data_IF_519141865783
#
_entry.id   IF_519141865783
#
_cell.length_a   1.000
_cell.length_b   1.000
_cell.length_c   1.000
_cell.angle_alpha   90.00
_cell.angle_beta   90.00
_cell.angle_gamma   90.00
#
_symmetry.space_group_name_H-M   'P 1'
#
loop_
_entity.id
_entity.type
_entity.pdbx_description
1 polymer ?
#
# COMPACT_ATOMS: atom_id res chain seq x y z
N UNK A 1 7.30 -0.56 -25.43
CA UNK A 1 8.28 -0.21 -25.53
C UNK A 1 9.08 -2.00 -25.78
N UNK A 2 9.45 -2.67 -27.23
CA UNK A 2 9.59 -3.76 -26.84
C UNK A 2 11.14 -3.97 -26.34
N UNK A 3 11.63 -3.70 -25.75
CA UNK A 3 13.03 -3.66 -25.51
C UNK A 3 13.20 -5.28 -25.42
N UNK A 4 14.11 -5.96 -26.17
CA UNK A 4 14.51 -7.66 -26.05
C UNK A 4 14.96 -7.71 -24.95
N UNK A 5 14.95 -8.34 -23.78
CA UNK A 5 15.74 -8.29 -22.96
C UNK A 5 16.60 -9.46 -22.67
N UNK A 6 17.62 -9.07 -22.56
CA UNK A 6 18.64 -10.74 -22.88
C UNK A 6 18.93 -10.82 -21.54
N UNK A 7 19.12 -12.38 -22.05
CA UNK A 7 19.49 -12.80 -20.70
C UNK A 7 20.71 -12.52 -20.07
N UNK A 8 20.97 -12.50 -18.82
CA UNK A 8 22.34 -12.47 -18.05
C UNK A 8 22.30 -13.70 -17.25
N UNK A 9 23.52 -14.33 -17.47
CA UNK A 9 23.92 -15.47 -16.57
C UNK A 9 24.94 -14.63 -16.42
N UNK A 10 25.10 -14.08 -14.93
CA UNK A 10 26.04 -13.66 -14.01
C UNK A 10 27.01 -15.64 -13.83
N UNK A 11 28.05 -15.44 -14.28
CA UNK A 11 29.21 -16.29 -14.22
C UNK A 11 30.03 -15.13 -13.53
N UNK A 12 30.18 -15.18 -11.99
CA UNK A 12 31.07 -14.70 -11.44
C UNK A 12 32.63 -15.08 -11.64
N UNK A 13 33.26 -16.12 -12.69
CA UNK A 13 34.03 -16.63 -12.71
C UNK A 13 34.88 -16.17 -14.34
N UNK A 14 33.94 -15.30 -14.72
CA UNK A 14 34.43 -15.39 -16.18
C UNK A 14 35.05 -14.17 -16.08
N UNK A 15 36.18 -13.72 -16.71
CA UNK A 15 37.17 -12.27 -16.57
C UNK A 15 36.46 -11.61 -17.75
N UNK A 16 36.07 -10.60 -17.17
CA UNK A 16 35.43 -9.52 -17.56
C UNK A 16 36.23 -9.13 -19.17
N UNK A 17 35.74 -9.24 -20.52
CA UNK A 17 36.19 -9.12 -21.71
C UNK A 17 36.06 -7.61 -21.68
N UNK A 18 36.51 -6.95 -22.21
CA UNK A 18 36.60 -5.10 -22.29
C UNK A 18 35.75 -4.92 -23.70
N UNK A 19 34.63 -5.69 -24.61
CA UNK A 19 33.75 -5.44 -25.73
C UNK A 19 32.51 -5.31 -25.03
N UNK A 20 31.70 -5.82 -23.25
CA UNK A 20 30.83 -5.68 -23.33
C UNK A 20 30.68 -4.57 -21.95
N UNK A 21 30.99 -3.43 -22.44
CA UNK A 21 30.38 -2.63 -21.54
C UNK A 21 28.89 -2.12 -21.62
N UNK A 22 27.77 -3.87 -21.35
CA UNK A 22 26.30 -3.49 -21.11
C UNK A 22 25.78 -2.94 -20.25
N UNK A 23 25.86 -1.71 -19.52
CA UNK A 23 25.40 -1.07 -18.72
C UNK A 23 24.29 -2.04 -18.28
N UNK A 24 24.13 -2.20 -17.47
CA UNK A 24 22.61 -3.22 -17.30
C UNK A 24 21.62 -2.19 -16.94
N UNK A 25 20.86 -2.57 -17.74
CA UNK A 25 18.93 -1.84 -18.05
C UNK A 25 19.15 -1.68 -16.72
N UNK A 26 19.14 -2.23 -15.44
CA UNK A 26 18.50 -2.05 -14.02
C UNK A 26 19.38 -0.71 -13.54
N UNK A 27 18.64 -0.15 -13.04
CA UNK A 27 19.36 1.30 -12.45
C UNK A 27 18.14 2.05 -12.21
N UNK A 28 18.81 3.43 -11.81
CA UNK A 28 18.61 4.52 -11.66
C UNK A 28 17.69 5.65 -12.68
N UNK A 29 17.02 4.74 -13.59
CA UNK A 29 15.61 5.44 -14.60
C UNK A 29 14.78 5.10 -14.89
N UNK A 30 14.43 3.37 -14.28
CA UNK A 30 13.12 3.14 -14.16
C UNK A 30 12.34 3.55 -13.16
N UNK A 31 11.12 4.34 -13.69
CA UNK A 31 10.53 4.80 -12.41
C UNK A 31 9.08 4.04 -12.41
N UNK A 32 8.37 3.48 -13.71
CA UNK A 32 7.23 2.97 -13.48
C UNK A 32 7.33 1.63 -14.33
N UNK A 33 6.91 0.17 -14.11
CA UNK A 33 6.84 -0.52 -15.37
C UNK A 33 5.41 -1.32 -14.85
N UNK A 34 5.10 -1.82 -16.51
CA UNK A 34 3.95 -2.26 -16.53
C UNK A 34 3.99 -3.80 -17.09
N UNK A 35 4.21 -4.51 -16.65
CA UNK A 35 4.01 -6.38 -16.81
C UNK A 35 2.91 -6.79 -17.52
N UNK A 36 3.36 -6.98 -19.37
CA UNK A 36 1.98 -7.48 -20.10
C UNK A 36 1.28 -8.56 -19.71
N UNK A 37 -0.05 -9.13 -19.83
CA UNK A 37 -0.78 -9.97 -19.24
C UNK A 37 -0.50 -11.27 -19.81
N UNK A 38 0.33 -11.27 -20.82
CA UNK A 38 0.81 -12.80 -21.83
C UNK A 38 2.25 -12.95 -21.24
N UNK A 39 2.79 -12.50 -20.42
CA UNK A 39 3.84 -12.53 -19.34
C UNK A 39 3.41 -13.68 -18.31
N UNK A 40 4.45 -14.77 -18.32
CA UNK A 40 3.96 -15.71 -17.35
C UNK A 40 5.22 -15.74 -16.42
N UNK A 41 6.53 -15.60 -16.90
CA UNK A 41 7.86 -16.09 -15.65
C UNK A 41 8.58 -14.76 -16.26
N UNK A 42 8.89 -14.10 -15.05
CA UNK A 42 10.31 -13.25 -14.47
C UNK A 42 11.55 -13.98 -13.96
N UNK A 43 12.62 -14.02 -14.54
CA UNK A 43 13.69 -14.36 -14.14
C UNK A 43 14.12 -13.70 -12.74
N UNK A 44 15.31 -14.54 -12.06
CA UNK A 44 15.98 -14.12 -11.00
C UNK A 44 16.71 -12.99 -11.30
N UNK A 45 16.59 -11.83 -10.04
CA UNK A 45 17.12 -10.32 -10.77
C UNK A 45 16.54 -9.53 -11.59
N UNK A 46 15.39 -9.91 -12.27
CA UNK A 46 15.43 -9.11 -13.84
C UNK A 46 15.12 -7.88 -13.10
N UNK A 47 14.77 -7.27 -12.54
CA UNK A 47 14.65 -5.76 -11.71
C UNK A 47 15.17 -5.40 -11.03
N UNK A 48 16.30 -6.35 -10.68
CA UNK A 48 17.32 -6.01 -9.41
C UNK A 48 18.02 -4.30 -9.21
N UNK A 49 18.13 -3.96 -7.98
CA UNK A 49 18.70 -2.58 -7.84
C UNK A 49 17.97 -1.38 -9.00
N UNK A 50 16.59 -1.99 -8.97
CA UNK A 50 15.82 -0.68 -9.79
C UNK A 50 15.52 0.70 -8.68
N UNK A 51 16.47 1.23 -8.35
CA UNK A 51 15.77 2.07 -6.96
C UNK A 51 15.19 3.19 -7.12
N UNK A 52 14.40 3.68 -8.45
CA UNK A 52 13.15 4.76 -8.80
C UNK A 52 12.44 4.35 -9.04
N UNK A 53 12.75 2.91 -9.29
CA UNK A 53 10.91 2.05 -9.52
C UNK A 53 9.93 2.19 -8.20
N UNK A 54 9.33 3.32 -8.55
CA UNK A 54 8.00 3.74 -8.04
C UNK A 54 6.70 3.15 -8.03
N UNK A 55 6.26 2.67 -9.07
CA UNK A 55 4.86 2.01 -9.66
C UNK A 55 5.23 0.67 -10.53
N UNK A 56 4.42 -0.24 -9.86
CA UNK A 56 4.17 -1.66 -10.81
C UNK A 56 2.99 -2.02 -11.38
N UNK A 57 2.65 -2.08 -12.36
CA UNK A 57 1.18 -2.49 -13.07
C UNK A 57 1.31 -3.87 -13.99
N UNK A 58 0.17 -4.55 -12.84
CA UNK A 58 -0.03 -5.65 -13.67
C UNK A 58 -1.59 -5.92 -14.22
N UNK A 59 -1.64 -6.86 -14.83
CA UNK A 59 -3.35 -7.28 -14.91
C UNK A 59 -3.42 -8.82 -14.82
N UNK A 60 -4.60 -9.78 -15.15
CA UNK A 60 -4.98 -10.66 -15.01
C UNK A 60 -4.59 -12.10 -14.99
N UNK A 61 -2.84 -11.93 -15.20
CA UNK A 61 -2.34 -13.33 -15.54
C UNK A 61 -1.55 -13.38 -14.53
N UNK A 62 -1.64 -14.94 -14.47
CA UNK A 62 -0.47 -15.91 -13.73
C UNK A 62 1.08 -15.55 -13.97
N UNK A 63 1.65 -15.11 -12.58
CA UNK A 63 3.25 -14.91 -12.94
C UNK A 63 3.86 -16.01 -11.82
N UNK A 64 4.84 -16.31 -12.88
CA UNK A 64 5.58 -17.40 -11.96
C UNK A 64 7.25 -16.04 -11.86
N UNK A 65 7.57 -16.56 -10.55
CA UNK A 65 8.56 -15.34 -10.53
C UNK A 65 9.96 -15.81 -9.70
N UNK A 66 10.55 -15.49 -10.48
CA UNK A 66 12.51 -16.11 -9.46
C UNK A 66 12.91 -15.59 -8.46
N UNK A 67 13.82 -15.95 -7.55
CA UNK A 67 14.27 -14.67 -6.58
C UNK A 67 14.86 -13.67 -6.73
N UNK A 68 14.76 -12.55 -5.94
CA UNK A 68 15.23 -11.57 -5.97
C UNK A 68 15.01 -10.87 -6.98
N UNK A 69 13.77 -10.82 -7.47
CA UNK A 69 13.47 -9.98 -9.04
C UNK A 69 13.94 -8.37 -8.69
N UNK A 70 12.98 -8.13 -7.09
CA UNK A 70 12.84 -6.50 -7.12
C UNK A 70 13.41 -6.35 -5.59
N UNK A 71 14.75 -7.13 -5.94
CA UNK A 71 15.28 -6.56 -4.66
C UNK A 71 16.34 -5.58 -4.40
N UNK A 72 16.63 -4.36 -3.49
CA UNK A 72 16.79 -3.08 -3.60
C UNK A 72 16.16 -1.82 -4.39
N UNK A 73 14.63 -2.36 -4.72
CA UNK A 73 13.99 -1.73 -5.52
C UNK A 73 13.20 -0.64 -4.12
N UNK A 74 14.05 -0.18 -3.83
CA UNK A 74 13.43 1.16 -2.09
C UNK A 74 12.64 2.16 -2.38
N UNK A 75 12.11 2.29 -3.58
CA UNK A 75 11.18 3.12 -4.16
C UNK A 75 9.85 2.63 -3.92
N UNK A 76 9.76 1.22 -4.52
CA UNK A 76 8.46 0.83 -5.09
C UNK A 76 7.63 0.58 -3.70
N UNK A 77 6.24 1.79 -4.06
CA UNK A 77 5.17 2.30 -2.96
C UNK A 77 4.29 1.57 -3.93
N UNK A 78 3.37 0.77 -5.00
CA UNK A 78 2.71 0.70 -5.54
C UNK A 78 2.57 -0.08 -6.35
N UNK A 79 1.82 -1.22 -5.99
CA UNK A 79 1.55 -2.15 -6.90
C UNK A 79 0.15 -1.96 -7.79
N UNK A 80 -0.26 -1.78 -8.70
CA UNK A 80 -1.57 -1.22 -9.49
C UNK A 80 -1.96 -2.76 -10.35
N UNK A 81 -2.90 -3.04 -10.02
CA UNK A 81 -3.66 -4.69 -10.42
C UNK A 81 -4.76 -4.06 -11.34
N UNK A 82 -4.55 -4.24 -12.48
CA UNK A 82 -5.44 -3.68 -13.46
C UNK A 82 -7.00 -4.80 -13.87
N UNK A 83 -7.47 -5.49 -12.38
CA UNK A 83 -8.16 -6.41 -12.22
C UNK A 83 -8.96 -6.09 -10.76
N UNK A 84 -10.49 -7.00 -10.68
CA UNK A 84 -10.66 -6.76 -9.81
C UNK A 84 -10.17 -7.79 -8.43
N UNK A 85 -10.84 -7.21 -7.20
CA UNK A 85 -9.74 -8.38 -6.38
C UNK A 85 -10.08 -9.32 -6.39
N UNK A 86 -11.32 -10.13 -6.85
CA UNK A 86 -11.98 -11.40 -6.82
C UNK A 86 -11.50 -11.90 -8.00
N UNK A 87 -10.42 -11.54 -8.64
CA UNK A 87 -9.69 -12.47 -10.12
C UNK A 87 -8.27 -12.69 -9.33
N UNK A 88 -8.20 -14.16 -10.22
CA UNK A 88 -7.35 -14.53 -10.10
C UNK A 88 -5.61 -13.35 -10.98
N UNK A 89 -4.67 -13.25 -10.37
CA UNK A 89 -3.82 -11.99 -10.79
C UNK A 89 -2.33 -12.59 -10.08
N UNK A 90 -1.14 -11.73 -10.23
CA UNK A 90 0.53 -11.99 -10.10
C UNK A 90 0.46 -11.20 -9.14
N UNK A 91 -0.58 -10.78 -8.33
CA UNK A 91 -0.14 -10.27 -6.98
C UNK A 91 0.40 -10.68 -5.70
N UNK A 92 -0.08 -12.12 -5.92
CA UNK A 92 0.90 -13.30 -4.75
C UNK A 92 2.03 -13.58 -5.26
N UNK A 93 2.86 -13.36 -6.87
CA UNK A 93 4.25 -13.61 -6.38
C UNK A 93 4.97 -12.91 -6.74
N UNK A 94 4.37 -11.54 -7.13
CA UNK A 94 4.43 -10.13 -6.53
C UNK A 94 5.11 -9.44 -5.36
N UNK A 95 4.14 -9.60 -4.49
CA UNK A 95 4.12 -9.17 -2.71
C UNK A 95 5.13 -10.35 -2.47
N UNK A 96 5.21 -11.80 -2.17
CA UNK A 96 6.05 -12.45 -1.91
C UNK A 96 7.86 -12.28 -2.55
N UNK A 97 7.91 -11.54 -3.28
CA UNK A 97 9.18 -11.06 -4.01
C UNK A 97 9.56 -10.02 -3.53
N UNK A 98 8.66 -9.08 -2.79
CA UNK A 98 8.84 -7.55 -1.78
C UNK A 98 8.90 -7.70 -0.72
N UNK A 99 10.04 -7.38 0.01
CA UNK A 99 10.41 -7.46 1.58
C UNK A 99 10.02 -6.33 2.43
N UNK A 100 10.05 -5.34 1.94
CA UNK A 100 9.52 -3.66 1.70
C UNK A 100 7.97 -3.67 2.16
N UNK A 101 7.52 -2.48 2.60
CA UNK A 101 6.38 -2.17 2.90
C UNK A 101 5.81 -1.98 1.39
N UNK A 102 4.66 -1.92 0.99
CA UNK A 102 3.97 -1.78 -0.51
C UNK A 102 2.64 -1.66 -0.29
N UNK A 103 1.88 -0.92 -0.90
CA UNK A 103 0.10 -0.78 -1.34
C UNK A 103 0.29 -1.33 -2.40
N UNK A 104 -0.84 -2.52 -2.55
CA UNK A 104 -1.47 -3.09 -3.53
C UNK A 104 -3.01 -2.39 -4.14
N UNK A 105 -3.29 -2.11 -5.04
CA UNK A 105 -4.45 -0.98 -5.21
C UNK A 105 -5.28 -1.96 -6.57
N UNK A 106 -6.35 -2.80 -6.61
CA UNK A 106 -7.13 -3.11 -7.33
C UNK A 106 -8.06 -2.35 -8.28
N UNK A 107 -7.69 -2.06 -9.35
CA UNK A 107 -8.11 -0.51 -10.13
C UNK A 107 -8.61 -1.15 -11.34
N UNK A 108 -9.39 -2.17 -11.59
CA UNK A 108 -9.65 -2.27 -13.31
C UNK A 108 -9.36 -1.01 -14.74
N UNK A 109 -9.63 -1.47 -15.69
CA UNK A 109 -8.95 -0.28 -17.08
C UNK A 109 -10.24 0.37 -16.76
N UNK A 110 -10.05 1.30 -16.78
CA UNK A 110 -11.22 2.19 -16.98
C UNK A 110 -11.53 2.58 -15.84
N UNK A 111 -11.79 2.48 -14.65
CA UNK A 111 -12.12 2.65 -13.37
C UNK A 111 -11.59 4.22 -12.62
N UNK A 112 -12.25 4.79 -12.33
CA UNK A 112 -11.75 5.83 -12.00
C UNK A 112 -11.41 6.14 -10.66
N UNK A 113 -11.30 4.94 -9.90
CA UNK A 113 -10.96 4.77 -8.30
C UNK A 113 -10.51 3.38 -8.20
N UNK A 114 -9.41 2.72 -7.48
CA UNK A 114 -9.75 1.37 -6.74
C UNK A 114 -10.84 1.20 -6.23
N UNK A 115 -11.52 -0.42 -6.68
CA UNK A 115 -11.85 -0.92 -5.93
C UNK A 115 -11.75 -1.58 -4.66
N UNK A 116 -11.00 -1.73 -4.56
CA UNK A 116 -9.99 -2.18 -2.77
C UNK A 116 -8.51 -1.88 -3.07
N UNK A 117 -8.00 -1.25 -2.03
CA UNK A 117 -6.20 -0.65 -1.86
C UNK A 117 -6.02 -1.58 -0.36
N UNK A 118 -4.64 -2.16 -0.12
CA UNK A 118 -4.43 -3.32 0.51
C UNK A 118 -2.81 -2.33 0.98
N UNK A 119 -2.17 -2.52 2.28
CA UNK A 119 -0.98 -2.92 2.56
C UNK A 119 -0.18 -3.98 3.23
N UNK A 120 0.61 -4.44 2.16
CA UNK A 120 1.88 -5.00 2.85
C UNK A 120 2.78 -4.50 3.66
N UNK A 121 2.68 -4.74 4.93
CA UNK A 121 3.99 -4.17 6.21
C UNK A 121 5.03 -4.63 5.39
N UNK A 122 6.15 -4.37 5.88
CA UNK A 122 7.50 -4.45 5.88
C UNK A 122 7.87 -5.98 6.54
N UNK A 123 8.82 -7.16 6.41
CA UNK A 123 9.07 -8.33 7.47
C UNK A 123 10.33 -8.73 7.13
N UNK A 124 11.18 -8.91 7.90
CA UNK A 124 12.42 -9.64 8.03
C UNK A 124 12.48 -10.97 7.87
N UNK A 125 13.27 -11.85 7.47
CA UNK A 125 13.39 -13.30 7.52
C UNK A 125 14.80 -13.18 7.53
N UNK A 126 15.48 -13.95 8.95
CA UNK A 126 16.17 -14.37 9.69
C UNK A 126 16.47 -16.06 9.60
N UNK A 127 17.49 -16.49 9.12
CA UNK A 127 17.85 -17.87 8.90
C UNK A 127 19.06 -18.11 9.80
N UNK A 128 19.19 -19.09 10.78
CA UNK A 128 19.79 -19.02 11.35
C UNK A 128 20.01 -21.04 11.17
N UNK A 129 21.21 -21.29 11.33
CA UNK A 129 21.55 -22.46 10.88
C UNK A 129 22.07 -23.39 12.40
N UNK A 130 21.21 -24.26 13.29
CA UNK A 130 21.83 -24.75 14.28
C UNK A 130 22.76 -25.76 14.59
N UNK A 131 23.50 -25.95 15.68
CA UNK A 131 24.65 -26.92 15.76
C UNK A 131 24.11 -28.27 14.73
N UNK A 132 22.83 -29.00 15.08
CA UNK A 132 22.32 -29.91 14.52
C UNK A 132 22.40 -30.06 12.69
N UNK A 133 22.72 -28.51 12.36
CA UNK A 133 22.27 -28.49 10.46
C UNK A 133 20.99 -28.43 10.13
N UNK A 134 19.78 -27.72 11.31
CA UNK A 134 18.77 -27.27 11.17
C UNK A 134 18.32 -26.01 11.14
N UNK A 135 17.79 -25.87 9.75
CA UNK A 135 17.72 -24.10 9.83
C UNK A 135 16.70 -23.77 9.88
N UNK A 136 16.46 -23.01 11.05
CA UNK A 136 15.55 -21.88 11.61
C UNK A 136 15.02 -20.53 11.05
N UNK A 137 14.09 -20.46 10.68
CA UNK A 137 13.13 -19.62 10.26
C UNK A 137 12.76 -18.65 10.53
N UNK A 138 13.48 -17.50 11.32
CA UNK A 138 12.22 -16.71 11.54
C UNK A 138 11.36 -15.41 11.48
N UNK A 139 10.84 -15.20 11.35
CA UNK A 139 10.09 -13.66 10.76
C UNK A 139 9.64 -12.10 11.79
N UNK A 140 10.04 -11.50 11.14
CA UNK A 140 10.05 -10.61 12.45
C UNK A 140 8.86 -9.34 11.40
N UNK A 141 7.94 -8.62 12.54
CA UNK A 141 7.09 -8.40 11.57
C UNK A 141 5.57 -9.24 11.41
N UNK A 142 4.63 -8.36 10.93
CA UNK A 142 3.02 -9.58 10.53
C UNK A 142 3.19 -9.35 8.53
N UNK A 143 4.03 -8.51 8.01
CA UNK A 143 4.11 -8.06 6.83
C UNK A 143 4.31 -9.85 5.94
N UNK A 144 5.02 -11.11 6.80
CA UNK A 144 5.00 -12.31 5.77
C UNK A 144 3.46 -12.78 5.85
N UNK A 145 2.67 -12.98 7.26
CA UNK A 145 1.22 -13.18 7.05
C UNK A 145 0.13 -12.52 6.19
N UNK A 146 0.65 -10.93 6.10
CA UNK A 146 -0.18 -10.39 4.87
C UNK A 146 0.10 -10.71 3.68
N UNK A 147 0.73 -11.72 3.22
CA UNK A 147 1.24 -11.47 1.99
C UNK A 147 0.70 -13.47 1.66
N UNK A 148 0.18 -14.16 2.70
CA UNK A 148 -0.10 -15.13 2.71
C UNK A 148 -1.57 -15.27 2.59
N UNK A 149 -2.20 -14.37 2.54
CA UNK A 149 -3.67 -14.19 1.99
C UNK A 149 -4.10 -14.20 0.89
N UNK A 150 -4.19 -15.18 0.25
CA UNK A 150 -4.10 -16.09 -1.27
C UNK A 150 -4.87 -17.51 -1.21
N UNK A 151 -5.76 -17.82 -2.27
CA UNK A 151 -6.14 -18.67 -2.39
C UNK A 151 -6.02 -18.85 -4.19
N UNK A 152 -5.17 -19.67 -4.98
CA UNK A 152 -5.25 -20.01 -6.10
C UNK A 152 -5.22 -18.71 -6.89
N UNK A 153 -4.01 -18.11 -6.13
CA UNK A 153 -3.75 -16.63 -6.93
C UNK A 153 -5.13 -14.83 -6.69
N UNK A 154 -6.21 -16.11 -5.42
CA UNK A 154 -6.74 -15.33 -5.73
C UNK A 154 -6.98 -14.25 -4.03
N UNK A 155 -7.09 -13.39 -3.60
CA UNK A 155 -7.00 -12.66 -2.60
C UNK A 155 -7.94 -13.09 -1.73
N UNK A 156 -7.80 -13.09 0.31
CA UNK A 156 -8.63 -13.41 0.67
C UNK A 156 -9.12 -12.19 1.92
N UNK A 157 -9.78 -11.76 1.40
CA UNK A 157 -10.08 -10.60 2.67
C UNK A 157 -9.97 -10.76 4.04
N UNK A 158 -11.02 -11.94 4.36
CA UNK A 158 -11.15 -12.34 5.44
C UNK A 158 -10.04 -12.82 6.53
N UNK A 159 -9.10 -13.34 5.47
CA UNK A 159 -7.78 -14.02 6.28
C UNK A 159 -7.06 -12.90 6.83
N UNK A 160 -6.63 -11.59 5.73
CA UNK A 160 -6.09 -10.50 6.05
C UNK A 160 -6.89 -9.78 6.85
N UNK A 161 -7.60 -9.02 7.00
CA UNK A 161 -8.38 -7.98 7.96
C UNK A 161 -8.49 -9.29 9.28
N UNK A 162 -8.01 -10.37 9.34
CA UNK A 162 -7.97 -11.31 10.60
C UNK A 162 -6.83 -10.86 11.62
N UNK A 163 -5.85 -10.77 10.87
CA UNK A 163 -4.37 -10.41 11.11
C UNK A 163 -3.91 -9.20 11.96
N UNK A 164 -4.49 -8.38 11.55
CA UNK A 164 -4.64 -6.95 11.96
C UNK A 164 -5.08 -6.57 13.79
N UNK A 165 -5.89 -7.14 14.53
CA UNK A 165 -6.19 -7.29 15.75
C UNK A 165 -5.41 -8.71 16.50
N UNK A 166 -4.60 -9.20 15.81
CA UNK A 166 -3.43 -10.55 16.02
C UNK A 166 -2.02 -9.31 16.66
N UNK A 167 -1.88 -8.93 16.18
CA UNK A 167 0.11 -8.35 16.25
C UNK A 167 0.20 -6.62 15.25
N UNK A 168 -0.34 -6.12 15.38
CA UNK A 168 -0.51 -4.55 14.38
C UNK A 168 0.76 -3.82 15.35
N UNK A 169 0.74 -4.09 16.69
CA UNK A 169 1.86 -3.29 17.06
C UNK A 169 3.36 -3.66 16.85
N UNK A 170 3.52 -5.09 15.98
CA UNK A 170 4.89 -4.82 15.39
C UNK A 170 5.72 -4.50 14.66
N UNK A 171 4.52 -4.20 14.20
CA UNK A 171 4.99 -3.27 12.39
C UNK A 171 5.04 -1.68 12.61
N UNK A 172 5.37 -0.78 11.43
CA UNK A 172 5.62 0.47 11.43
C UNK A 172 4.14 0.69 11.58
N UNK A 173 4.13 2.07 12.39
CA UNK A 173 2.87 2.39 12.98
C UNK A 173 2.14 3.60 11.92
N UNK A 174 3.07 4.11 10.60
CA UNK A 174 2.50 5.03 9.19
C UNK A 174 1.98 3.86 8.48
N UNK A 175 2.26 2.54 8.52
CA UNK A 175 1.97 1.89 7.20
C UNK A 175 0.42 1.30 7.64
N UNK A 176 0.65 0.78 9.07
CA UNK A 176 -0.58 0.18 9.84
C UNK A 176 -1.74 1.40 9.76
N UNK A 177 -1.55 2.76 9.96
CA UNK A 177 -2.16 3.87 9.67
C UNK A 177 -2.86 3.73 8.51
N UNK A 178 -1.94 3.46 7.10
CA UNK A 178 -2.90 3.77 5.76
C UNK A 178 -3.27 2.74 5.78
N UNK A 179 -2.85 1.51 6.21
CA UNK A 179 -3.33 0.16 6.01
C UNK A 179 -5.28 0.41 6.53
N UNK A 180 -4.95 0.95 7.79
CA UNK A 180 -6.64 1.06 8.15
C UNK A 180 -7.29 2.00 7.20
N UNK A 181 -6.90 3.13 7.16
CA UNK A 181 -7.44 4.19 5.95
C UNK A 181 -7.72 3.65 4.72
N UNK A 182 -6.70 2.88 4.12
CA UNK A 182 -7.44 2.51 2.91
C UNK A 182 -8.22 1.04 2.74
N UNK A 183 -7.96 0.28 3.83
CA UNK A 183 -9.65 -0.74 3.87
C UNK A 183 -10.76 0.08 4.10
N UNK A 184 -10.45 0.90 5.62
CA UNK A 184 -12.12 1.65 5.27
C UNK A 184 -12.42 2.75 4.04
N UNK A 185 -11.22 3.01 3.36
CA UNK A 185 -12.09 3.75 1.98
C UNK A 185 -12.55 2.71 0.99
N UNK A 186 -11.67 2.05 0.70
CA UNK A 186 -12.17 1.21 -0.57
C UNK A 186 -12.57 -0.75 0.37
N UNK A 187 -13.93 -0.38 1.17
CA UNK A 187 -14.23 -1.33 2.01
C UNK A 187 -14.85 -2.60 1.41
N UNK A 188 -14.26 -3.12 0.50
CA UNK A 188 -14.03 -3.95 -0.87
C UNK A 188 -14.44 -5.34 0.15
N UNK A 189 -15.85 -6.18 0.46
CA UNK A 189 -15.49 -7.51 1.65
C UNK A 189 -15.45 -7.05 2.80
N UNK A 190 -14.85 -6.07 3.16
CA UNK A 190 -14.94 -5.68 4.66
C UNK A 190 -16.27 -5.65 5.76
N UNK A 191 -15.73 -6.77 6.56
CA UNK A 191 -16.86 -6.64 7.68
C UNK A 191 -17.17 -5.67 8.91
N UNK A 192 -18.10 -5.70 9.57
CA UNK A 192 -18.15 -4.30 10.08
C UNK A 192 -17.16 -4.98 11.54
N UNK A 193 -17.05 -5.84 11.86
CA UNK A 193 -16.47 -6.23 13.13
C UNK A 193 -15.00 -6.02 12.63
N UNK A 194 -14.01 -6.28 11.38
CA UNK A 194 -12.93 -5.63 11.07
C UNK A 194 -12.99 -3.96 10.61
N UNK A 195 -13.56 -3.71 10.63
CA UNK A 195 -14.24 -2.23 10.06
C UNK A 195 -13.95 -1.35 11.53
N UNK A 196 -14.61 -1.91 12.39
CA UNK A 196 -14.60 -1.47 13.93
C UNK A 196 -13.32 -1.44 14.82
N UNK A 197 -12.23 -2.29 14.31
CA UNK A 197 -10.88 -2.37 14.75
C UNK A 197 -10.03 -1.24 13.81
N UNK A 198 -10.33 -1.18 12.68
CA UNK A 198 -9.58 -0.38 12.14
C UNK A 198 -9.93 1.35 12.34
N UNK A 199 -11.33 1.39 12.45
CA UNK A 199 -11.52 3.00 13.02
C UNK A 199 -11.15 3.18 14.42
N UNK A 200 -10.46 1.95 15.18
CA UNK A 200 -10.39 2.67 16.42
C UNK A 200 -9.07 2.85 16.30
N UNK A 201 -8.09 1.80 15.78
CA UNK A 201 -6.65 2.15 15.51
C UNK A 201 -6.33 3.70 14.62
N UNK A 202 -7.42 4.06 13.61
CA UNK A 202 -7.29 5.09 12.82
C UNK A 202 -7.44 6.06 13.71
N UNK A 203 -8.45 6.20 14.20
CA UNK A 203 -8.87 7.33 15.08
C UNK A 203 -7.54 7.52 16.38
N UNK A 204 -6.54 7.03 16.69
CA UNK A 204 -5.70 7.24 17.61
C UNK A 204 -4.63 7.28 16.75
N UNK A 205 -4.65 7.43 15.48
CA UNK A 205 -3.00 7.80 14.36
C UNK A 205 -3.70 8.83 13.43
N UNK A 206 -4.32 9.68 13.02
CA UNK A 206 -4.87 10.27 11.85
C UNK A 206 -4.33 11.24 11.43
N UNK A 207 -3.20 11.32 12.51
CA UNK A 207 -2.58 12.61 12.12
C UNK A 207 -1.22 11.97 11.28
N UNK A 208 -0.83 10.51 11.39
CA UNK A 208 0.38 9.89 10.49
C UNK A 208 -0.27 9.65 8.88
N UNK A 209 -1.28 9.28 8.69
CA UNK A 209 -2.34 9.49 7.44
C UNK A 209 -2.08 10.94 7.28
N UNK A 210 -2.60 11.60 7.86
CA UNK A 210 -2.85 13.38 7.51
C UNK A 210 -1.44 13.90 7.51
N UNK A 211 -0.85 13.33 7.33
CA UNK A 211 1.02 14.00 7.64
C UNK A 211 1.54 13.43 5.96
N UNK A 212 1.11 11.80 5.60
CA UNK A 212 1.31 11.70 4.23
C UNK A 212 0.30 12.15 3.43
N UNK A 213 -0.64 12.54 3.76
CA UNK A 213 -1.74 12.71 2.65
C UNK A 213 -1.42 14.33 2.25
N UNK A 214 -1.30 15.12 3.25
CA UNK A 214 -0.28 16.44 3.22
C UNK A 214 0.85 16.69 2.30
N UNK A 215 1.77 16.03 2.33
CA UNK A 215 2.69 15.80 1.82
C UNK A 215 2.64 15.24 0.12
N UNK A 216 1.51 14.42 -0.16
CA UNK A 216 0.98 14.02 -1.06
C UNK A 216 0.50 15.21 -2.19
N UNK A 217 -0.14 15.95 -1.25
CA UNK A 217 -0.92 17.21 -1.49
C UNK A 217 -2.10 16.57 -1.59
N UNK A 218 -2.84 15.12 -1.73
CA UNK A 218 -3.94 15.13 -2.20
C UNK A 218 -5.14 14.87 -1.31
N UNK A 219 -5.47 16.18 -1.54
CA UNK A 219 -6.96 16.41 -1.11
C UNK A 219 -8.09 15.77 -1.29
N UNK A 220 -8.34 14.81 -2.27
CA UNK A 220 -9.28 14.25 -2.23
C UNK A 220 -9.22 12.73 -0.81
N UNK A 221 -7.99 12.37 -1.24
CA UNK A 221 -7.96 11.46 0.69
C UNK A 221 -8.46 11.95 1.64
N UNK A 222 -7.94 13.33 1.82
CA UNK A 222 -8.49 14.05 2.74
C UNK A 222 -9.42 14.21 3.41
N UNK A 223 -10.60 14.43 2.05
CA UNK A 223 -12.15 14.30 2.35
C UNK A 223 -12.58 13.14 2.28
N UNK A 224 -11.64 11.75 2.16
CA UNK A 224 -11.97 10.41 2.69
C UNK A 224 -11.84 9.89 3.80
N UNK A 225 -10.67 10.97 4.07
CA UNK A 225 -10.67 10.79 5.72
C UNK A 225 -11.08 11.70 6.50
N UNK A 226 -11.71 12.29 6.53
CA UNK A 226 -13.35 13.04 6.99
C UNK A 226 -14.06 12.66 6.84
N UNK A 227 -14.58 11.71 5.57
CA UNK A 227 -15.99 10.86 5.44
C UNK A 227 -15.65 9.89 6.49
N UNK A 228 -14.70 9.50 6.87
CA UNK A 228 -14.62 8.18 8.00
C UNK A 228 -15.43 8.48 9.21
N UNK A 229 -15.56 10.01 9.54
CA UNK A 229 -16.04 10.16 10.87
C UNK A 229 -15.05 9.96 11.92
N UNK A 230 -13.59 9.41 12.03
CA UNK A 230 -12.92 9.41 13.00
C UNK A 230 -12.35 10.70 13.76
N UNK A 231 -12.65 12.13 12.89
CA UNK A 231 -11.69 12.56 13.88
C UNK A 231 -12.87 13.50 14.72
N UNK A 232 -12.41 13.68 16.02
CA UNK A 232 -13.02 13.93 17.36
C UNK A 232 -12.82 15.58 16.91
N UNK A 233 -13.58 16.57 18.26
CA UNK A 233 -13.32 17.84 18.25
C UNK A 233 -11.17 18.30 18.50
N UNK A 234 -10.49 17.88 18.81
CA UNK A 234 -9.22 17.91 18.95
C UNK A 234 -9.05 17.40 17.97
N UNK A 235 -8.38 16.69 17.31
CA UNK A 235 -8.51 15.91 15.84
C UNK A 235 -8.57 16.93 15.39
N UNK A 236 -10.21 17.52 14.54
CA UNK A 236 -10.05 18.71 13.87
C UNK A 236 -9.01 19.54 13.75
N UNK A 237 -9.18 19.83 15.52
CA UNK A 237 -7.99 21.13 15.77
C UNK A 237 -6.28 20.86 15.28
N UNK A 238 -5.77 19.30 15.81
CA UNK A 238 -4.68 19.12 15.82
C UNK A 238 -4.28 18.72 13.55
N UNK A 239 -5.62 18.79 12.94
CA UNK A 239 -5.94 18.32 11.52
C UNK A 239 -5.00 19.66 11.09
N UNK A 240 -5.96 20.55 11.38
CA UNK A 240 -6.04 22.08 11.00
C UNK A 240 -4.50 22.95 10.95
N UNK A 241 -4.04 22.07 12.27
CA UNK A 241 -2.65 23.17 12.76
C UNK A 241 -1.89 22.08 11.81
N UNK A 242 -1.49 21.05 11.30
CA UNK A 242 -0.86 20.12 10.63
C UNK A 242 -0.97 20.59 8.55
N UNK A 243 -1.89 20.75 8.34
CA UNK A 243 -2.31 21.18 7.18
C UNK A 243 -1.83 22.66 6.86
N UNK A 244 -1.83 23.54 7.84
CA UNK A 244 -1.99 25.00 7.96
C UNK A 244 -0.16 24.91 7.52
N UNK A 245 0.54 23.73 8.72
CA UNK A 245 2.39 23.51 9.17
C UNK A 245 2.60 23.68 6.90
N UNK A 246 2.35 22.46 6.63
CA UNK A 246 2.09 21.89 5.56
C UNK A 246 2.00 22.66 4.33
N UNK A 247 1.32 24.11 4.43
CA UNK A 247 1.27 24.90 3.49
C UNK A 247 -0.15 24.74 2.61
N UNK A 248 -0.96 23.45 3.08
CA UNK A 248 -1.95 23.27 1.87
C UNK A 248 -3.43 24.10 2.46
N UNK A 249 -3.70 25.09 1.76
CA UNK A 249 -4.61 25.95 2.17
C UNK A 249 -6.26 25.45 1.74
N UNK A 250 -6.24 24.43 0.57
CA UNK A 250 -7.30 23.57 0.51
C UNK A 250 -7.39 22.35 1.40
N UNK A 251 -6.69 21.62 1.88
CA UNK A 251 -7.01 21.00 2.94
C UNK A 251 -7.43 21.20 4.23
N UNK A 252 -6.83 22.36 4.92
CA UNK A 252 -7.00 23.37 6.28
C UNK A 252 -8.64 23.87 5.95
N UNK A 253 -8.91 23.97 4.39
CA UNK A 253 -10.51 24.95 4.42
C UNK A 253 -11.45 23.96 4.06
N UNK A 254 -10.85 22.58 4.14
CA UNK A 254 -11.75 21.40 3.96
C UNK A 254 -12.23 21.06 5.38
N UNK A 255 -10.97 20.61 6.21
CA UNK A 255 -11.01 20.38 7.69
C UNK A 255 -11.82 21.60 8.27
N UNK A 256 -12.03 22.85 8.51
CA UNK A 256 -12.52 23.74 8.94
C UNK A 256 -14.18 23.70 8.38
N UNK A 257 -14.22 23.14 7.76
CA UNK A 257 -15.28 23.06 6.84
C UNK A 257 -16.49 22.05 7.31
N UNK A 258 -15.62 21.08 7.82
CA UNK A 258 -15.96 19.59 7.79
C UNK A 258 -16.43 19.75 9.52
N UNK A 259 -15.45 20.34 10.13
CA UNK A 259 -15.32 20.90 11.39
C UNK A 259 -16.81 21.79 12.03
N UNK A 260 -16.74 22.64 11.20
CA UNK A 260 -18.13 23.99 11.43
C UNK A 260 -19.22 22.80 10.90
N UNK A 261 -19.41 22.00 10.11
CA UNK A 261 -20.63 21.45 9.94
C UNK A 261 -20.75 20.53 11.29
N UNK A 262 -19.82 19.85 11.57
CA UNK A 262 -20.11 18.62 12.59
C UNK A 262 -20.56 19.34 13.66
N UNK A 263 -19.64 20.06 14.58
CA UNK A 263 -20.09 21.06 15.48
C UNK A 263 -21.05 22.36 15.70
N UNK A 264 -21.21 22.64 14.60
CA UNK A 264 -21.66 24.05 14.70
C UNK A 264 -23.27 23.64 15.51
N UNK A 265 -23.39 24.90 16.29
CA UNK A 265 -24.47 24.93 17.19
C UNK A 265 -25.81 24.84 16.08
N UNK A 266 -27.22 24.22 16.23
CA UNK A 266 -27.80 24.09 15.21
C UNK A 266 -28.37 25.32 15.48
N UNK A 267 -28.92 26.27 14.47
CA UNK A 267 -29.95 27.76 14.42
C UNK A 267 -30.90 26.95 15.25
N UNK A 268 -31.70 27.48 16.66
CA UNK A 268 -32.95 27.47 17.28
C UNK A 268 -33.56 27.40 16.42
N UNK A 269 -34.80 27.12 16.26
CA UNK A 269 -36.05 27.19 15.14
C UNK A 269 -36.56 28.38 16.38
N UNK A 270 -36.51 29.53 15.74
CA UNK A 270 -37.69 30.48 16.54
C UNK A 270 -39.06 30.28 16.16
N UNK A 271 -39.36 29.41 17.23
CA UNK A 271 -41.43 28.99 17.19
C UNK A 271 -41.59 30.89 17.26
N UNK A 272 -42.27 31.73 16.17
CA UNK A 272 -42.92 32.45 16.28
C UNK A 272 -44.32 32.02 16.21
N UNK A 273 -44.64 31.88 17.77
CA UNK A 273 -45.63 32.18 18.28
C UNK A 273 -46.70 33.57 17.98
N UNK A 274 -47.82 33.35 16.53
CA UNK A 274 -48.17 34.93 16.38
C UNK A 274 -49.73 34.38 16.99
N UNK A 275 -49.59 34.63 18.40
CA UNK A 275 -50.86 35.21 19.19
C UNK A 275 -52.07 36.25 18.19
N UNK A 276 -52.71 35.60 17.39
CA UNK A 276 -54.23 36.76 17.24
C UNK A 276 -55.18 36.26 17.97
#
# INVERSE_FOLDING_TARGET
>A
VGGTCRRYDFDFDAPASDADTLHPVCGNFLEELTLPDSLQVVGSCAFYNCRKLRLLTVGTGSLTMGSDVFLNCFALETIRVQAGPEEPTGLFALVNNITEAVRAEFRPAGAAAPLAALWYPAYWEDIEETPAHILLHTFSGQGYHYRQCFLENKFLPAEYDAIFPQGHDADDANVMAMLCFDRLRYPWQLTEAAAGHYRAFLAANTDRVLARLLKAQDNDAVRALIALDVLDKDGFAEASALAAKAGNAAAAALLADAEHKKYAPQPKKQRYDFDF
#
